data_IF_590571261827
#
_entry.id   IF_590571261827
#
_cell.length_a   1.000
_cell.length_b   1.000
_cell.length_c   1.000
_cell.angle_alpha   90.00
_cell.angle_beta   90.00
_cell.angle_gamma   90.00
#
_symmetry.space_group_name_H-M   'P 1'
#
loop_
_entity.id
_entity.type
_entity.pdbx_description
1 polymer ?
#
# COMPACT_ATOMS: atom_id res chain seq x y z
N UNK A 1 -20.37 -0.74 22.40
CA UNK A 1 -20.93 -0.85 21.28
C UNK A 1 -20.59 0.08 20.23
N UNK A 2 -21.30 1.09 20.56
CA UNK A 2 -20.00 2.43 19.61
C UNK A 2 -19.07 2.27 19.70
N UNK A 3 -17.70 2.16 20.60
CA UNK A 3 -16.72 2.01 20.50
C UNK A 3 -15.95 1.10 18.92
N UNK A 4 -16.57 -0.16 18.83
CA UNK A 4 -16.51 -0.80 18.19
C UNK A 4 -16.78 -0.33 16.64
N UNK A 5 -18.17 0.06 16.75
CA UNK A 5 -18.35 0.88 15.28
C UNK A 5 -17.44 1.78 15.10
N UNK A 6 -17.24 2.44 16.00
CA UNK A 6 -16.15 3.81 15.46
C UNK A 6 -14.73 3.01 14.98
N UNK A 7 -14.62 2.44 15.73
CA UNK A 7 -13.00 1.72 15.19
C UNK A 7 -12.91 0.73 14.25
N UNK A 8 -14.20 0.43 13.53
CA UNK A 8 -14.03 -0.21 12.08
C UNK A 8 -14.62 0.92 11.13
N UNK A 9 -15.42 1.76 11.33
CA UNK A 9 -15.79 2.26 10.42
C UNK A 9 -15.56 3.90 10.24
N UNK A 10 -14.64 4.17 11.19
CA UNK A 10 -13.71 5.35 10.62
C UNK A 10 -12.19 4.54 9.93
N UNK A 11 -11.64 3.56 9.96
CA UNK A 11 -10.40 3.24 9.21
C UNK A 11 -11.13 2.54 8.05
N UNK A 12 -12.25 2.17 8.14
CA UNK A 12 -12.80 1.29 6.90
C UNK A 12 -12.63 2.93 5.87
N UNK A 13 -13.38 4.34 6.26
CA UNK A 13 -13.77 4.94 5.25
C UNK A 13 -12.19 5.83 5.11
N UNK A 14 -11.33 6.08 5.96
CA UNK A 14 -10.35 6.58 6.32
C UNK A 14 -9.35 5.85 4.80
N UNK A 15 -9.10 4.26 4.90
CA UNK A 15 -8.56 3.46 3.72
C UNK A 15 -8.73 3.79 2.79
N UNK A 16 -10.36 3.65 2.43
CA UNK A 16 -10.99 3.51 0.83
C UNK A 16 -10.63 4.96 0.95
N UNK A 17 -10.86 6.62 1.09
CA UNK A 17 -10.50 8.10 1.19
C UNK A 17 -8.57 7.58 0.47
N UNK A 18 -7.80 7.37 1.21
CA UNK A 18 -6.59 7.23 1.25
C UNK A 18 -6.16 6.87 -0.16
N UNK A 19 -6.69 5.46 -0.09
CA UNK A 19 -6.41 4.13 -1.37
C UNK A 19 -6.84 5.50 -2.85
N UNK A 20 -8.05 5.84 -2.50
CA UNK A 20 -8.63 6.84 -3.69
C UNK A 20 -7.50 7.93 -4.13
N UNK A 21 -7.29 8.51 -2.97
CA UNK A 21 -5.96 9.80 -3.57
C UNK A 21 -4.91 8.80 -3.58
N UNK A 22 -4.38 7.93 -3.33
CA UNK A 22 -2.81 7.63 -3.46
C UNK A 22 -3.00 7.14 -5.77
N UNK A 23 -3.57 6.54 -5.55
CA UNK A 23 -4.20 5.55 -6.85
C UNK A 23 -5.12 7.18 -7.66
N UNK A 24 -4.99 8.14 -7.64
CA UNK A 24 -5.67 9.04 -8.33
C UNK A 24 -4.38 9.55 -8.60
N UNK A 25 -3.74 10.11 -7.54
CA UNK A 25 -2.27 11.17 -7.99
C UNK A 25 -0.93 10.17 -8.44
N UNK A 26 -1.34 8.78 -8.21
CA UNK A 26 0.27 7.73 -8.67
C UNK A 26 -0.40 7.66 -10.57
N UNK A 27 -1.56 7.93 -10.76
CA UNK A 27 -1.71 7.79 -12.40
C UNK A 27 -1.52 9.39 -13.08
N UNK A 28 -2.01 9.83 -12.22
CA UNK A 28 -1.85 11.52 -12.55
C UNK A 28 -0.37 12.13 -12.77
N UNK A 29 0.15 11.74 -12.00
CA UNK A 29 1.79 11.76 -11.93
C UNK A 29 2.66 10.78 -12.86
N UNK A 30 1.90 9.48 -13.28
CA UNK A 30 2.39 8.50 -13.82
C UNK A 30 3.58 7.93 -13.13
N UNK A 31 3.65 8.17 -11.69
CA UNK A 31 4.32 7.74 -10.72
C UNK A 31 4.42 6.07 -10.26
N UNK A 32 5.59 5.10 -10.50
CA UNK A 32 5.32 3.58 -9.91
C UNK A 32 4.19 3.09 -11.53
N UNK A 33 4.24 3.51 -12.74
CA UNK A 33 3.55 2.63 -13.05
C UNK A 33 3.92 1.10 -14.04
N UNK A 34 3.14 0.67 -14.53
CA UNK A 34 3.21 -0.86 -14.79
C UNK A 34 2.65 -0.49 -16.52
N UNK A 35 3.83 -0.90 -17.14
CA UNK A 35 3.39 -1.21 -18.89
C UNK A 35 3.08 -2.39 -19.55
N UNK A 36 2.34 -2.31 -21.24
CA UNK A 36 1.75 -3.39 -20.91
C UNK A 36 3.03 -4.19 -21.80
N UNK A 37 4.05 -3.05 -22.01
CA UNK A 37 4.87 -3.91 -23.26
C UNK A 37 6.18 -4.29 -22.96
N UNK A 38 5.61 -4.48 -21.67
CA UNK A 38 7.56 -5.22 -20.87
C UNK A 38 6.81 -6.45 -20.29
N UNK A 39 7.54 -7.40 -21.54
CA UNK A 39 7.74 -9.19 -20.81
C UNK A 39 7.66 -9.81 -19.74
N UNK A 40 6.64 -10.09 -19.41
CA UNK A 40 6.30 -10.45 -17.91
C UNK A 40 4.93 -11.51 -17.70
N UNK A 41 4.74 -12.84 -17.72
CA UNK A 41 3.78 -13.76 -17.85
C UNK A 41 2.26 -12.94 -16.92
N UNK A 42 2.47 -11.99 -15.96
CA UNK A 42 2.20 -12.05 -15.35
C UNK A 42 1.03 -10.56 -15.63
N UNK A 43 1.12 -9.76 -17.08
CA UNK A 43 0.78 -8.68 -17.50
C UNK A 43 -0.49 -9.04 -18.46
N UNK A 44 -1.49 -8.91 -18.31
CA UNK A 44 -2.19 -9.04 -19.16
C UNK A 44 -3.30 -7.31 -19.28
N UNK A 45 -2.88 -6.49 -18.94
CA UNK A 45 -3.34 -5.57 -19.38
C UNK A 45 -2.87 -4.65 -20.04
N UNK A 46 -3.80 -4.18 -20.99
CA UNK A 46 -3.51 -2.90 -22.32
C UNK A 46 -3.17 -1.53 -21.99
N UNK A 47 -3.66 -1.10 -20.60
CA UNK A 47 -2.99 0.17 -20.33
C UNK A 47 -2.33 0.11 -19.01
N UNK A 48 -1.64 1.08 -19.05
CA UNK A 48 -0.70 1.16 -17.61
C UNK A 48 -1.05 1.73 -16.62
N UNK A 49 -1.13 1.05 -15.71
CA UNK A 49 -1.88 0.60 -14.02
C UNK A 49 -0.63 1.11 -12.94
N UNK A 50 -1.10 1.61 -12.24
CA UNK A 50 -0.17 2.52 -11.03
C UNK A 50 0.04 1.01 -10.28
N UNK A 51 1.60 0.51 -9.94
CA UNK A 51 2.09 -0.41 -9.13
C UNK A 51 1.91 0.09 -7.94
N UNK A 52 2.33 1.48 -7.34
CA UNK A 52 2.66 1.49 -5.86
C UNK A 52 1.49 1.73 -4.81
N UNK A 53 0.55 1.03 -5.27
CA UNK A 53 -1.15 0.34 -4.52
C UNK A 53 -0.67 0.48 -2.98
N UNK A 54 0.28 -0.24 -2.48
CA UNK A 54 0.68 -0.92 -0.99
C UNK A 54 0.88 0.75 -0.63
N UNK A 55 1.32 1.97 -0.78
CA UNK A 55 1.57 3.05 -0.06
C UNK A 55 0.31 3.61 0.36
N UNK A 56 -0.81 3.39 -0.60
CA UNK A 56 -2.06 3.83 0.07
C UNK A 56 -2.68 2.92 1.43
N UNK A 57 -2.02 1.56 1.21
CA UNK A 57 -2.40 0.39 2.26
C UNK A 57 -1.88 0.63 3.82
N UNK A 58 -0.74 1.10 3.47
CA UNK A 58 -0.09 1.11 4.57
C UNK A 58 0.13 2.76 5.38
N UNK A 59 -0.11 3.72 4.38
CA UNK A 59 -0.88 4.86 5.15
C UNK A 59 -2.20 4.88 6.02
N UNK A 60 -3.11 3.95 5.17
CA UNK A 60 -4.46 3.51 5.60
C UNK A 60 -4.20 2.95 7.40
N UNK A 61 -3.22 1.76 7.34
CA UNK A 61 -3.42 1.31 8.25
C UNK A 61 -2.56 1.92 9.27
N UNK A 62 -1.65 2.92 9.13
CA UNK A 62 -0.92 3.62 10.00
C UNK A 62 -2.20 4.57 10.81
N UNK A 63 -2.82 4.91 9.76
CA UNK A 63 -3.79 6.04 10.46
C UNK A 63 -5.31 5.05 11.29
N UNK A 64 -5.12 3.78 10.64
CA UNK A 64 -6.88 3.50 11.00
C UNK A 64 -5.95 2.20 12.57
N UNK A 65 -4.80 2.19 13.02
CA UNK A 65 -4.07 1.68 14.10
C UNK A 65 -3.80 2.99 15.03
N UNK A 66 -3.47 3.93 14.77
CA UNK A 66 -3.62 5.42 15.63
C UNK A 66 -4.52 5.08 16.59
N UNK A 67 -5.95 4.58 16.04
CA UNK A 67 -7.20 4.36 17.08
C UNK A 67 -7.05 3.47 18.13
N UNK A 68 -6.00 2.58 17.90
CA UNK A 68 -6.05 1.54 18.72
C UNK A 68 -4.86 1.62 20.22
N UNK A 69 -4.16 2.65 20.22
CA UNK A 69 -3.45 3.30 21.35
C UNK A 69 -2.29 2.16 20.89
N UNK A 70 -1.37 2.41 22.30
CA UNK A 70 -0.23 1.85 21.57
C UNK A 70 0.39 0.56 21.36
N UNK A 71 -0.73 -0.68 21.47
CA UNK A 71 -0.33 -1.63 20.63
C UNK A 71 -0.61 -1.44 18.85
N UNK A 72 -1.70 -0.45 18.72
CA UNK A 72 -1.37 -0.46 17.52
C UNK A 72 -0.39 0.38 16.84
N UNK A 73 0.26 1.30 17.05
CA UNK A 73 2.14 1.59 17.25
C UNK A 73 2.74 0.18 17.16
N UNK A 74 2.79 -0.46 18.17
CA UNK A 74 3.62 -1.20 17.58
C UNK A 74 3.48 -2.41 16.54
N UNK A 75 2.36 -2.38 16.02
CA UNK A 75 2.05 -3.17 15.09
C UNK A 75 2.40 -2.47 13.44
N UNK A 76 2.21 -1.58 13.43
CA UNK A 76 2.67 -0.30 12.68
C UNK A 76 4.03 -0.01 12.16
N UNK A 77 4.46 -0.28 13.51
CA UNK A 77 6.34 0.16 13.62
C UNK A 77 6.74 -1.56 12.79
N UNK A 78 5.99 -2.45 13.43
CA UNK A 78 6.60 -4.23 13.27
C UNK A 78 6.30 -4.34 11.10
N UNK A 79 5.28 -3.99 11.02
CA UNK A 79 5.05 -3.53 9.79
C UNK A 79 6.03 -2.53 8.62
N UNK A 80 5.99 -1.98 9.14
CA UNK A 80 7.44 -0.85 8.55
C UNK A 80 8.59 -1.78 7.50
N UNK A 81 9.43 -2.73 7.96
CA UNK A 81 10.99 -3.14 7.48
C UNK A 81 10.24 -4.14 6.04
N UNK A 82 9.01 -5.04 6.32
CA UNK A 82 8.69 -5.90 5.38
C UNK A 82 7.81 -4.63 4.05
N UNK A 83 7.15 -4.02 4.55
CA UNK A 83 6.55 -2.68 3.32
C UNK A 83 8.23 -1.75 2.92
N UNK A 84 9.01 -1.65 3.41
CA UNK A 84 10.19 -0.62 2.63
C UNK A 84 10.78 -1.53 2.34
N UNK A 85 11.47 -2.90 2.15
CA UNK A 85 11.88 -3.85 0.87
C UNK A 85 10.73 -4.12 0.15
N UNK A 86 9.29 -4.81 0.38
CA UNK A 86 9.02 -4.61 -1.03
C UNK A 86 8.11 -3.62 -1.78
N UNK A 87 8.10 -2.38 -1.14
CA UNK A 87 8.23 -1.02 -2.14
C UNK A 87 9.38 -0.73 -2.73
N UNK A 88 10.75 -1.15 -2.08
CA UNK A 88 11.71 -0.68 -2.91
C UNK A 88 12.12 -1.91 -4.29
N UNK A 89 11.50 -3.15 -3.59
CA UNK A 89 11.25 -3.87 -4.74
C UNK A 89 10.49 -3.24 -5.61
N UNK A 90 9.31 -3.10 -6.03
CA UNK A 90 8.43 -2.47 -6.82
C UNK A 90 8.69 -1.78 -7.29
N UNK A 91 9.77 -0.50 -6.79
CA UNK A 91 10.69 0.58 -7.59
C UNK A 91 11.46 0.44 -8.47
N UNK A 92 12.39 -0.69 -8.15
CA UNK A 92 13.51 -0.91 -8.45
C UNK A 92 13.78 -2.60 -9.36
N UNK A 93 12.87 -3.24 -9.28
CA UNK A 93 13.17 -5.11 -9.83
C UNK A 93 13.86 -5.16 -9.50
N UNK A 94 15.06 -5.13 -8.37
CA UNK A 94 17.02 -5.56 -8.10
C UNK A 94 16.85 -6.64 -6.85
N UNK A 95 15.53 -6.81 -6.15
CA UNK A 95 15.87 -7.78 -5.25
C UNK A 95 15.53 -9.12 -5.55
N UNK A 96 16.67 -10.23 -4.86
CA UNK A 96 16.46 -11.40 -5.48
C UNK A 96 15.34 -12.09 -4.88
N UNK A 97 14.71 -13.46 -4.95
CA UNK A 97 14.30 -14.06 -4.21
C UNK A 97 14.46 -14.44 -3.08
N UNK A 98 15.97 -14.95 -2.76
CA UNK A 98 16.25 -14.56 -1.56
C UNK A 98 16.41 -13.89 -0.44
N UNK A 99 16.36 -12.40 -0.94
CA UNK A 99 16.51 -11.53 0.10
C UNK A 99 15.21 -11.07 0.76
N UNK A 100 14.25 -11.54 0.06
CA UNK A 100 13.11 -11.36 0.30
C UNK A 100 12.61 -12.45 1.43
N UNK A 101 12.94 -13.45 1.37
CA UNK A 101 12.79 -14.30 2.54
C UNK A 101 13.45 -14.36 3.84
#
# INVERSE_FOLDING_TARGET
MNHIILQTTVPFLASFLIQFLVIKNFNMRSFCMDRADTDKPQRFHDVPTPRAGGLGIVIALIVGLSVFGREGVYLAVSALPAFVIGFYEDMTSSISPRLRL
#
